data_IF_072264345375
#
_entry.id   IF_072264345375
#
_cell.length_a   1.000
_cell.length_b   1.000
_cell.length_c   1.000
_cell.angle_alpha   90.00
_cell.angle_beta   90.00
_cell.angle_gamma   90.00
#
_symmetry.space_group_name_H-M   'P 1'
#
loop_
_entity.id
_entity.type
_entity.pdbx_description
1 polymer ?
#
# COMPACT_ATOMS: atom_id res chain seq x y z
N UNK A 1 -0.70 3.40 22.63
CA UNK A 1 0.93 2.77 22.58
C UNK A 1 0.03 1.57 22.05
N UNK A 2 0.29 1.42 20.93
CA UNK A 2 0.38 -0.21 20.31
C UNK A 2 1.54 -0.41 19.79
N UNK A 3 2.12 -1.24 20.50
CA UNK A 3 3.26 -2.39 20.25
C UNK A 3 2.54 -3.45 19.28
N UNK A 4 3.31 -2.77 17.70
CA UNK A 4 3.22 -3.98 17.13
C UNK A 4 4.30 -4.21 15.99
N UNK A 5 4.57 -5.08 16.57
CA UNK A 5 6.48 -5.79 15.58
C UNK A 5 5.44 -6.19 13.83
N UNK A 6 6.60 -5.75 12.90
CA UNK A 6 6.59 -5.95 11.46
C UNK A 6 5.51 -6.08 11.18
N UNK A 7 4.38 -5.33 11.36
CA UNK A 7 3.54 -5.38 10.42
C UNK A 7 3.02 -6.06 8.80
N UNK A 8 3.77 -7.28 8.82
CA UNK A 8 2.78 -8.18 7.29
C UNK A 8 1.32 -8.05 7.35
N UNK A 9 1.05 -6.79 6.82
CA UNK A 9 -0.19 -6.03 6.42
C UNK A 9 -1.14 -7.00 5.57
N UNK A 10 -1.77 -8.45 6.34
CA UNK A 10 -2.21 -9.39 5.55
C UNK A 10 -3.67 -9.06 5.37
N UNK A 11 -3.79 -8.18 4.41
CA UNK A 11 -5.05 -7.75 4.06
C UNK A 11 -6.19 -8.80 3.38
N UNK A 12 -7.27 -8.61 3.79
CA UNK A 12 -8.59 -9.23 2.99
C UNK A 12 -8.49 -8.40 1.69
N UNK A 13 -7.64 -8.47 0.73
CA UNK A 13 -8.07 -7.24 -0.43
C UNK A 13 -7.83 -5.78 0.02
N UNK A 14 -6.87 -4.99 -1.16
CA UNK A 14 -6.90 -3.55 -0.92
C UNK A 14 -7.80 -2.84 -1.22
N UNK A 15 -8.68 -3.63 -2.74
CA UNK A 15 -9.90 -2.73 -3.71
C UNK A 15 -10.70 -4.16 -3.73
N UNK A 16 -11.73 -3.66 -3.59
CA UNK A 16 -12.77 -4.40 -4.74
C UNK A 16 -13.78 -3.87 -5.78
N UNK A 17 -13.56 -3.99 -6.52
CA UNK A 17 -14.07 -3.92 -8.20
C UNK A 17 -15.35 -4.95 -8.61
N UNK A 18 -16.55 -3.82 -8.84
CA UNK A 18 -18.16 -3.82 -9.07
C UNK A 18 -17.56 -4.01 -10.80
N UNK A 19 -17.49 -4.87 -11.62
CA UNK A 19 -16.94 -4.34 -13.08
C UNK A 19 -18.58 -5.34 -13.68
N UNK A 20 -18.94 -4.18 -14.70
CA UNK A 20 -20.36 -4.44 -15.41
C UNK A 20 -19.77 -4.85 -17.20
N UNK A 21 -19.44 -6.07 -17.30
CA UNK A 21 -19.13 -5.86 -18.93
C UNK A 21 -17.32 -5.77 -18.94
N UNK A 22 -17.06 -5.45 -17.98
CA UNK A 22 -15.37 -5.20 -18.57
C UNK A 22 -13.99 -6.02 -16.97
N UNK A 23 -13.38 -6.16 -17.53
CA UNK A 23 -12.45 -7.57 -16.97
C UNK A 23 -10.59 -6.74 -16.85
N UNK A 24 -10.67 -6.67 -15.49
CA UNK A 24 -9.69 -5.73 -15.47
C UNK A 24 -8.39 -6.84 -15.69
N UNK A 25 -7.55 -6.43 -16.03
CA UNK A 25 -5.88 -6.91 -16.72
C UNK A 25 -5.08 -6.35 -16.54
N UNK A 26 -4.53 -4.93 -15.91
CA UNK A 26 -3.74 -4.63 -15.49
C UNK A 26 -4.16 -3.74 -14.18
N UNK A 27 -2.73 -3.38 -13.86
CA UNK A 27 -2.87 -2.11 -12.60
C UNK A 27 -1.72 -1.42 -12.87
N UNK A 28 -1.81 -0.15 -12.31
CA UNK A 28 -0.57 0.66 -11.99
C UNK A 28 -1.14 1.39 -10.34
N UNK A 29 -0.21 1.29 -9.89
CA UNK A 29 0.00 2.43 -8.75
C UNK A 29 -0.05 3.69 -8.64
N UNK A 30 -0.68 4.48 -8.62
CA UNK A 30 -0.74 6.47 -8.59
C UNK A 30 -0.08 6.96 -7.45
N UNK A 31 0.67 8.32 -7.36
CA UNK A 31 0.75 8.58 -5.89
C UNK A 31 -0.90 9.20 -5.38
N UNK A 32 -0.13 9.79 -4.37
CA UNK A 32 -1.14 9.75 -3.48
C UNK A 32 -1.97 9.22 -2.37
N UNK A 33 -1.36 8.07 -2.12
CA UNK A 33 -1.43 7.28 -0.45
C UNK A 33 -1.06 8.13 0.28
N UNK A 34 -1.78 7.79 1.68
CA UNK A 34 -1.36 7.94 2.97
C UNK A 34 -1.10 7.19 3.48
N UNK A 35 0.17 7.11 4.50
CA UNK A 35 0.61 6.27 4.98
C UNK A 35 0.64 7.11 6.83
N UNK A 36 0.55 6.18 7.51
CA UNK A 36 0.89 6.56 8.96
C UNK A 36 2.31 6.17 9.08
N UNK A 37 3.36 6.73 9.85
CA UNK A 37 4.61 6.24 10.81
C UNK A 37 4.03 5.74 12.01
N UNK A 38 4.92 5.02 12.51
CA UNK A 38 4.65 4.21 13.69
C UNK A 38 4.81 4.98 14.99
N UNK A 39 5.36 6.40 14.69
CA UNK A 39 5.50 7.51 15.38
C UNK A 39 3.98 8.35 15.60
N UNK A 40 3.18 7.92 14.56
CA UNK A 40 1.75 8.62 14.77
C UNK A 40 1.44 9.66 13.42
N UNK A 41 2.89 9.98 12.63
CA UNK A 41 2.92 11.27 11.55
C UNK A 41 2.54 10.44 10.60
N UNK A 42 1.99 11.53 9.87
CA UNK A 42 0.94 10.92 8.80
C UNK A 42 1.55 11.57 7.75
N UNK A 43 2.19 10.65 6.58
CA UNK A 43 3.05 10.87 5.36
C UNK A 43 2.56 10.84 4.13
N UNK A 44 2.59 11.33 2.99
CA UNK A 44 2.06 11.11 1.33
C UNK A 44 2.89 10.41 1.48
N UNK A 45 2.79 8.69 0.04
CA UNK A 45 3.51 8.28 -0.59
C UNK A 45 3.01 8.14 -1.58
N UNK A 46 4.20 8.13 -2.44
CA UNK A 46 4.44 7.80 -3.92
C UNK A 46 4.35 6.31 -4.02
N UNK A 47 3.77 5.64 -4.59
CA UNK A 47 3.94 4.10 -5.03
C UNK A 47 4.03 3.96 -6.87
N UNK A 48 3.98 5.00 -7.52
CA UNK A 48 3.80 4.38 -9.07
C UNK A 48 4.99 3.56 -9.15
N UNK A 49 6.42 3.81 -8.44
CA UNK A 49 7.39 2.41 -8.74
C UNK A 49 7.42 0.98 -8.02
N UNK A 50 5.90 0.88 -7.27
CA UNK A 50 6.03 -0.59 -6.41
C UNK A 50 6.76 0.32 -5.05
N UNK A 51 7.56 0.61 -4.90
CA UNK A 51 8.52 0.75 -3.77
C UNK A 51 8.62 2.43 -3.60
N UNK A 52 8.81 2.45 -2.07
CA UNK A 52 8.76 4.21 -1.18
C UNK A 52 9.90 3.49 -0.24
N UNK A 53 11.27 4.65 -0.79
CA UNK A 53 11.87 4.82 0.37
C UNK A 53 12.41 6.28 0.82
N UNK A 54 12.36 6.86 2.07
CA UNK A 54 12.70 7.93 2.40
C UNK A 54 13.52 8.05 3.61
N UNK A 55 13.97 9.12 4.08
CA UNK A 55 14.55 9.39 5.63
C UNK A 55 13.50 10.08 6.23
N UNK A 56 12.73 10.11 7.08
CA UNK A 56 11.97 10.85 7.64
C UNK A 56 12.63 11.37 9.30
N UNK A 57 12.84 12.68 9.66
CA UNK A 57 13.37 12.70 11.09
C UNK A 57 14.47 11.76 11.27
N UNK A 58 15.32 11.42 10.28
CA UNK A 58 16.58 10.54 10.37
C UNK A 58 15.91 9.58 10.63
N UNK A 59 14.83 8.33 10.55
CA UNK A 59 14.93 7.49 10.46
C UNK A 59 14.84 6.61 8.74
N UNK A 60 14.89 5.60 8.43
CA UNK A 60 14.48 5.32 7.06
C UNK A 60 13.38 4.39 7.11
N UNK A 61 12.07 4.96 6.40
CA UNK A 61 11.35 4.63 6.63
C UNK A 61 11.08 4.18 4.93
N UNK A 62 10.61 2.75 4.64
CA UNK A 62 10.18 1.96 3.21
C UNK A 62 9.35 1.21 3.38
N UNK A 63 8.40 0.98 2.42
CA UNK A 63 7.51 0.20 1.61
C UNK A 63 8.05 -0.22 0.17
N UNK A 64 8.24 -2.10 0.52
CA UNK A 64 9.21 -3.09 -0.59
C UNK A 64 7.84 -3.63 -0.70
N UNK A 65 8.45 -4.63 -1.66
CA UNK A 65 7.14 -5.67 -2.48
C UNK A 65 6.19 -5.36 -2.38
N UNK A 66 5.74 -4.48 -2.94
CA UNK A 66 4.26 -4.09 -3.43
C UNK A 66 3.76 -4.36 -3.99
N UNK A 67 2.91 -5.75 -4.17
CA UNK A 67 2.70 -6.55 -5.23
C UNK A 67 0.88 -6.75 -5.03
N UNK A 68 0.14 -6.73 -6.26
CA UNK A 68 -1.32 -6.52 -6.29
C UNK A 68 -1.46 -7.84 -6.82
N UNK A 69 -3.19 -8.70 -6.86
CA UNK A 69 -3.48 -9.62 -7.74
C UNK A 69 -4.95 -9.48 -7.77
N UNK A 70 -5.02 -9.17 -9.25
CA UNK A 70 -6.95 -9.47 -9.17
C UNK A 70 -7.30 -11.05 -8.92
N UNK A 71 -8.28 -11.05 -7.64
CA UNK A 71 -8.89 -12.05 -7.49
C UNK A 71 -10.13 -12.28 -7.48
N UNK A 72 -11.11 -13.09 -8.45
CA UNK A 72 -12.50 -12.86 -8.62
C UNK A 72 -12.98 -13.78 -7.46
N UNK A 73 -13.77 -12.92 -7.00
CA UNK A 73 -14.98 -13.52 -6.12
C UNK A 73 -16.50 -14.01 -6.51
N UNK A 74 -16.36 -14.62 -6.14
CA UNK A 74 -17.84 -15.34 -6.51
C UNK A 74 -18.88 -15.04 -5.85
#
# INVERSE_FOLDING_TARGET
>A
MILLSEHHCRGDGLMLLNCNGLIPMTYSFNGGWLAMMTSGQEIHVDLVGREYRNVIDGEEVTITNFEAKFVLKG
#
